data_IF_477553099611
#
_entry.id   IF_477553099611
#
_cell.length_a   1.000
_cell.length_b   1.000
_cell.length_c   1.000
_cell.angle_alpha   90.00
_cell.angle_beta   90.00
_cell.angle_gamma   90.00
#
_symmetry.space_group_name_H-M   'P 1'
#
loop_
_entity.id
_entity.type
_entity.pdbx_description
1 polymer ?
#
# COMPACT_ATOMS: atom_id res chain seq x y z
N UNK A 1 -16.53 23.13 -23.23
CA UNK A 1 -15.64 22.97 -21.75
C UNK A 1 -15.56 21.35 -21.32
N UNK A 2 -14.41 20.88 -21.84
CA UNK A 2 -13.87 19.64 -21.73
C UNK A 2 -14.07 19.44 -19.97
N UNK A 3 -14.80 18.60 -19.30
CA UNK A 3 -14.21 18.65 -17.59
C UNK A 3 -13.35 18.55 -17.38
N UNK A 4 -11.83 19.12 -17.40
CA UNK A 4 -10.51 19.06 -16.42
C UNK A 4 -10.96 17.82 -15.72
N UNK A 5 -11.06 16.78 -16.01
CA UNK A 5 -10.22 15.47 -15.25
C UNK A 5 -9.35 16.00 -13.46
N UNK A 6 -10.30 16.51 -12.24
CA UNK A 6 -9.56 17.07 -11.19
C UNK A 6 -9.08 15.37 -10.68
N UNK A 7 -7.57 15.50 -10.81
CA UNK A 7 -7.18 14.18 -10.10
C UNK A 7 -6.77 14.55 -9.05
N UNK A 8 -7.84 13.46 -8.42
CA UNK A 8 -8.35 13.21 -7.55
C UNK A 8 -6.39 13.27 -6.45
N UNK A 9 -6.14 14.04 -5.99
CA UNK A 9 -4.68 13.80 -5.40
C UNK A 9 -5.03 12.75 -4.14
N UNK A 10 -4.75 12.16 -4.00
CA UNK A 10 -4.84 11.04 -2.69
C UNK A 10 -3.70 11.94 -1.63
N UNK A 11 -4.48 12.29 -0.68
CA UNK A 11 -3.80 13.04 0.39
C UNK A 11 -2.36 12.37 1.15
N UNK A 12 -1.48 12.50 0.68
CA UNK A 12 -0.37 12.23 1.74
C UNK A 12 -0.13 11.60 3.31
N UNK A 13 -1.41 11.86 4.13
CA UNK A 13 -1.75 11.62 5.07
C UNK A 13 -2.15 9.82 4.88
N UNK A 14 -3.47 9.87 4.02
CA UNK A 14 -4.04 9.13 3.30
C UNK A 14 -2.90 7.93 3.01
N UNK A 15 -1.89 8.51 2.36
CA UNK A 15 -1.14 7.18 1.74
C UNK A 15 0.13 6.56 3.33
N UNK A 16 0.15 7.75 3.95
CA UNK A 16 1.07 6.78 5.04
C UNK A 16 -0.13 5.86 5.98
N UNK A 17 -1.15 6.16 5.97
CA UNK A 17 -1.98 5.03 6.80
C UNK A 17 -1.87 3.96 6.03
N UNK A 18 -2.29 3.65 4.93
CA UNK A 18 -1.82 2.57 3.76
C UNK A 18 -0.58 1.78 4.24
N UNK A 19 0.56 2.93 4.28
CA UNK A 19 1.95 2.15 4.63
C UNK A 19 1.81 1.45 5.57
N UNK A 20 1.33 1.98 7.08
CA UNK A 20 1.28 1.56 7.99
C UNK A 20 0.59 -0.04 8.12
N UNK A 21 -0.66 0.16 7.41
CA UNK A 21 -1.39 -1.41 7.41
C UNK A 21 -0.46 -2.42 6.23
N UNK A 22 -0.05 -1.90 5.44
CA UNK A 22 0.94 -2.34 4.48
C UNK A 22 2.17 -3.59 5.36
N UNK A 23 2.33 -2.82 6.42
CA UNK A 23 3.56 -3.36 6.94
C UNK A 23 3.36 -3.95 7.99
N UNK A 24 1.43 -3.84 8.64
CA UNK A 24 1.34 -4.75 9.61
C UNK A 24 0.86 -6.14 8.72
N UNK A 25 1.31 -6.04 8.06
CA UNK A 25 0.80 -7.48 6.81
C UNK A 25 2.44 -8.41 7.38
N UNK A 26 3.43 -7.38 7.47
CA UNK A 26 4.61 -8.00 7.52
C UNK A 26 4.77 -9.45 8.32
N UNK A 27 4.46 -8.91 9.96
CA UNK A 27 4.69 -10.11 10.79
C UNK A 27 3.76 -11.66 10.54
N UNK A 28 2.44 -11.30 9.86
CA UNK A 28 1.35 -11.86 9.41
C UNK A 28 2.27 -13.40 8.35
N UNK A 29 3.21 -13.02 7.91
CA UNK A 29 4.32 -14.19 7.20
C UNK A 29 4.61 -15.25 7.71
N UNK A 30 4.98 -14.94 9.25
CA UNK A 30 5.54 -15.49 10.27
C UNK A 30 4.40 -16.50 11.16
N UNK A 31 3.28 -16.21 10.89
CA UNK A 31 2.08 -16.81 11.37
C UNK A 31 2.17 -17.98 10.64
N UNK A 32 1.50 -19.11 11.40
CA UNK A 32 0.56 -20.57 11.21
C UNK A 32 -0.40 -20.31 10.60
N UNK A 33 -0.39 -19.35 8.96
CA UNK A 33 -1.63 -19.06 8.32
C UNK A 33 -1.90 -20.60 7.59
N UNK A 34 -3.40 -20.95 7.09
CA UNK A 34 -3.71 -21.77 6.06
C UNK A 34 -3.13 -21.12 4.73
N UNK A 35 -3.29 -22.20 3.86
CA UNK A 35 -2.44 -21.76 2.37
C UNK A 35 -3.53 -20.32 1.69
N UNK A 36 -4.80 -20.75 2.28
CA UNK A 36 -5.94 -19.79 1.73
C UNK A 36 -6.18 -18.39 2.44
N UNK A 37 -5.55 -18.33 3.74
CA UNK A 37 -5.43 -16.90 4.43
C UNK A 37 -3.95 -16.38 3.97
N UNK A 38 -2.92 -16.97 3.92
CA UNK A 38 -1.68 -16.47 3.02
C UNK A 38 -1.84 -15.86 2.02
N UNK A 39 -2.97 -16.63 0.96
CA UNK A 39 -3.19 -16.06 0.03
C UNK A 39 -3.99 -14.62 -0.09
N UNK A 40 -5.35 -14.89 0.54
CA UNK A 40 -5.93 -13.44 0.87
C UNK A 40 -5.29 -12.40 1.90
N UNK A 41 -4.44 -12.70 2.56
CA UNK A 41 -3.25 -11.73 3.04
C UNK A 41 -2.40 -10.98 2.22
N UNK A 42 -1.58 -11.88 1.01
CA UNK A 42 -0.83 -11.03 -0.10
C UNK A 42 -1.92 -10.51 -0.69
N UNK A 43 -3.16 -11.18 -1.24
CA UNK A 43 -3.95 -10.17 -2.14
C UNK A 43 -4.12 -8.80 -1.43
N UNK A 44 -4.72 -8.67 -0.30
CA UNK A 44 -5.07 -7.26 0.13
C UNK A 44 -3.75 -6.88 -0.02
N UNK A 45 -2.60 -7.22 0.82
CA UNK A 45 -1.17 -6.37 0.16
C UNK A 45 -0.73 -5.44 -1.06
N UNK A 46 -0.98 -6.63 -2.09
CA UNK A 46 -0.76 -6.36 -3.05
C UNK A 46 -1.55 -5.09 -3.44
N UNK A 47 -3.25 -5.34 -3.10
CA UNK A 47 -3.93 -4.09 -3.84
C UNK A 47 -3.94 -2.94 -3.06
N UNK A 48 -3.35 -2.78 -1.75
CA UNK A 48 -3.08 -1.49 -1.42
C UNK A 48 -1.68 -0.88 -1.75
N UNK A 49 -0.66 -1.54 -2.08
CA UNK A 49 0.65 -1.74 -2.79
C UNK A 49 0.39 -0.80 -4.25
N UNK A 50 -0.89 -1.32 -5.28
CA UNK A 50 -1.15 -0.78 -6.55
C UNK A 50 -1.79 0.59 -5.79
N UNK A 51 -2.37 0.99 -4.88
CA UNK A 51 -2.94 2.25 -4.82
C UNK A 51 -1.65 3.01 -4.49
N UNK A 52 -1.09 2.61 -3.69
CA UNK A 52 0.34 3.62 -3.14
C UNK A 52 1.25 3.90 -4.34
N UNK A 53 1.20 3.13 -5.54
CA UNK A 53 1.58 3.15 -6.93
C UNK A 53 0.99 4.11 -8.20
N UNK A 54 -0.08 3.81 -8.01
CA UNK A 54 -0.74 4.72 -8.74
C UNK A 54 -1.03 6.32 -8.37
N UNK A 55 -0.78 6.38 -7.23
CA UNK A 55 -0.53 8.21 -6.42
C UNK A 55 1.10 8.36 -6.85
N UNK A 56 2.32 7.83 -7.05
CA UNK A 56 3.30 8.22 -7.92
C UNK A 56 4.14 8.03 -6.78
N UNK A 57 4.04 6.91 -5.66
CA UNK A 57 4.58 6.28 -4.63
C UNK A 57 5.14 5.52 -4.82
N UNK A 58 6.29 4.68 -3.98
CA UNK A 58 6.60 2.89 -3.53
C UNK A 58 6.75 3.13 -1.97
N UNK A 59 6.43 1.16 -1.94
CA UNK A 59 6.50 0.90 -0.23
C UNK A 59 7.78 0.74 -0.03
N UNK A 60 8.59 0.71 1.11
CA UNK A 60 9.61 0.57 1.69
C UNK A 60 9.76 -0.74 2.66
N UNK A 61 9.98 -1.19 2.92
CA UNK A 61 9.92 -2.30 4.14
C UNK A 61 10.34 -2.60 5.25
N UNK A 62 11.49 -1.69 4.73
CA UNK A 62 12.94 -1.44 6.02
C UNK A 62 13.24 -0.05 7.02
N UNK A 63 12.20 0.96 6.43
CA UNK A 63 12.59 1.96 7.01
C UNK A 63 11.41 2.61 7.40
N UNK A 64 11.41 3.69 8.50
CA UNK A 64 10.36 4.01 9.35
C UNK A 64 9.86 4.82 8.72
N UNK A 65 9.98 5.27 7.42
CA UNK A 65 8.80 5.81 6.34
C UNK A 65 8.86 4.62 4.89
N UNK A 66 7.53 4.45 5.54
CA UNK A 66 7.31 2.86 4.62
C UNK A 66 6.55 3.05 3.05
N UNK A 67 6.32 4.74 2.97
CA UNK A 67 6.38 5.27 1.51
C UNK A 67 6.87 6.16 1.36
N UNK A 68 7.59 6.02 0.11
CA UNK A 68 8.54 7.01 -0.30
C UNK A 68 7.66 7.37 -2.12
N UNK A 69 8.21 8.76 -2.12
CA UNK A 69 8.13 8.91 -3.47
C UNK A 69 8.91 8.40 -4.74
N UNK A 70 7.72 7.78 -6.10
CA UNK A 70 8.73 6.92 -7.24
C UNK A 70 9.76 7.74 -7.32
N UNK A 71 10.87 7.17 -7.95
CA UNK A 71 11.78 7.61 -8.97
C UNK A 71 11.13 8.66 -10.73
#
# INVERSE_FOLDING_TARGET
MKPLKQTLTTDPQALSYIGIIIRTFEPLHFMNLSDQDREATLKARQALEAIVKANGYTVSYHTENTIKKAP
#
